data_IF_611117106344
#
_entry.id   IF_611117106344
#
_cell.length_a   1.000
_cell.length_b   1.000
_cell.length_c   1.000
_cell.angle_alpha   90.00
_cell.angle_beta   90.00
_cell.angle_gamma   90.00
#
_symmetry.space_group_name_H-M   'P 1'
#
loop_
_entity.id
_entity.type
_entity.pdbx_description
1 polymer ?
#
# COMPACT_ATOMS: atom_id res chain seq x y z
N UNK A 1 -2.92 30.92 12.59
CA UNK A 1 -2.99 29.65 12.39
C UNK A 1 -2.59 30.40 10.97
N UNK A 2 -1.31 29.23 10.61
CA UNK A 2 -0.93 29.34 9.23
C UNK A 2 -0.91 28.35 8.32
N UNK A 3 -1.64 28.14 7.54
CA UNK A 3 -1.58 26.84 6.39
C UNK A 3 -0.30 26.57 6.09
N UNK A 4 0.50 25.60 5.75
CA UNK A 4 1.78 25.34 5.49
C UNK A 4 1.35 24.32 4.32
N UNK A 5 2.09 24.18 3.03
CA UNK A 5 2.09 23.65 2.19
C UNK A 5 3.66 23.68 1.79
N UNK A 6 4.01 21.85 1.75
CA UNK A 6 5.58 22.13 1.88
C UNK A 6 5.74 21.18 0.73
N UNK A 7 7.13 21.47 0.07
CA UNK A 7 7.77 20.69 -1.33
C UNK A 7 9.06 20.67 -0.74
N UNK A 8 9.64 19.58 -0.20
CA UNK A 8 10.53 18.76 0.09
C UNK A 8 11.48 17.85 -1.02
N UNK A 9 12.56 18.62 -1.31
CA UNK A 9 13.38 18.09 -2.41
C UNK A 9 14.77 17.81 -1.92
N UNK A 10 14.73 16.05 -2.09
CA UNK A 10 16.31 15.41 -1.71
C UNK A 10 17.13 15.94 -2.72
N UNK A 11 18.58 16.67 -1.79
CA UNK A 11 19.32 17.12 -2.11
C UNK A 11 20.63 16.63 -2.00
N UNK A 12 20.85 15.35 -1.56
CA UNK A 12 21.68 14.44 -1.29
C UNK A 12 22.05 13.63 -2.19
N UNK A 13 23.46 13.56 -2.30
CA UNK A 13 23.99 13.09 -3.15
C UNK A 13 24.12 11.85 -4.01
N UNK A 14 23.38 11.25 -4.16
CA UNK A 14 22.48 9.86 -4.97
C UNK A 14 21.71 10.75 -5.77
N UNK A 15 21.56 11.75 -5.41
CA UNK A 15 20.59 12.43 -6.85
C UNK A 15 21.56 13.11 -8.10
N UNK A 16 22.77 13.50 -7.79
CA UNK A 16 23.56 14.07 -8.17
C UNK A 16 23.78 13.45 -9.37
N UNK A 17 23.35 14.33 -10.66
CA UNK A 17 23.72 13.96 -12.46
C UNK A 17 22.82 13.00 -12.65
N UNK A 18 21.83 12.92 -11.76
CA UNK A 18 20.83 11.61 -12.12
C UNK A 18 19.61 12.28 -13.00
N UNK A 19 20.08 12.39 -14.62
CA UNK A 19 19.02 13.17 -15.24
C UNK A 19 17.77 12.98 -15.19
N UNK A 20 16.98 11.32 -15.10
CA UNK A 20 16.25 10.69 -14.73
C UNK A 20 15.33 11.22 -13.40
N UNK A 21 16.05 11.79 -12.27
CA UNK A 21 15.50 12.06 -11.00
C UNK A 21 15.05 13.47 -11.18
N UNK A 22 15.96 14.35 -12.08
CA UNK A 22 15.73 15.63 -12.44
C UNK A 22 14.57 15.81 -12.94
N UNK A 23 14.70 15.36 -14.22
CA UNK A 23 14.05 15.46 -15.59
C UNK A 23 12.49 15.01 -15.12
N UNK A 24 12.34 14.23 -14.42
CA UNK A 24 11.08 13.64 -13.42
C UNK A 24 10.59 15.13 -12.20
N UNK A 25 11.53 15.30 -11.26
CA UNK A 25 10.97 16.05 -10.22
C UNK A 25 10.74 17.34 -10.53
N UNK A 26 11.24 17.86 -11.80
CA UNK A 26 10.89 19.00 -12.18
C UNK A 26 9.04 19.12 -12.88
N UNK A 27 8.91 18.13 -12.72
CA UNK A 27 7.46 17.61 -13.16
C UNK A 27 6.44 18.10 -11.38
N UNK A 28 7.21 16.76 -10.25
CA UNK A 28 6.52 17.20 -9.50
C UNK A 28 6.11 18.65 -8.49
N UNK A 29 7.38 19.14 -9.07
CA UNK A 29 7.22 20.70 -8.35
C UNK A 29 5.39 21.68 -9.36
N UNK A 30 5.20 21.06 -10.99
CA UNK A 30 4.26 21.60 -11.28
C UNK A 30 3.38 20.95 -10.40
N UNK A 31 2.98 19.38 -10.12
CA UNK A 31 2.24 19.11 -9.77
C UNK A 31 1.58 19.66 -8.49
N UNK A 32 2.66 20.16 -7.53
CA UNK A 32 2.29 20.29 -6.05
C UNK A 32 1.51 21.65 -5.85
N UNK A 33 2.14 22.54 -6.84
CA UNK A 33 1.56 24.14 -7.17
C UNK A 33 -0.10 23.81 -7.81
N UNK A 34 -1.03 22.99 -8.41
CA UNK A 34 -2.33 22.13 -9.00
C UNK A 34 -2.48 21.74 -7.46
N UNK A 35 -1.97 20.83 -6.67
CA UNK A 35 -2.50 20.23 -5.54
C UNK A 35 -2.83 20.99 -4.62
N UNK A 36 -1.82 22.23 -4.46
CA UNK A 36 -2.28 23.77 -3.40
C UNK A 36 -3.46 24.27 -3.62
N UNK A 37 -3.74 24.92 -5.39
CA UNK A 37 -4.61 25.29 -5.54
C UNK A 37 -5.94 24.66 -5.36
N UNK A 38 -5.83 23.85 -5.81
CA UNK A 38 -6.86 22.14 -5.35
C UNK A 38 -7.34 22.36 -4.09
N UNK A 39 -6.52 21.78 -3.01
CA UNK A 39 -6.54 22.15 -1.68
C UNK A 39 -7.50 23.67 -1.45
N UNK A 40 -6.91 24.36 -1.26
CA UNK A 40 -7.46 25.99 -1.35
C UNK A 40 -8.86 25.90 -1.71
N UNK A 41 -9.40 25.37 -2.89
CA UNK A 41 -10.60 25.26 -3.21
C UNK A 41 -11.82 24.66 -2.73
N UNK A 42 -11.05 23.98 -2.19
CA UNK A 42 -11.77 22.52 -1.13
C UNK A 42 -12.09 22.88 -0.33
N UNK A 43 -11.62 23.78 0.76
CA UNK A 43 -11.19 24.49 1.98
C UNK A 43 -12.29 25.75 2.00
N UNK A 44 -12.17 26.43 0.22
CA UNK A 44 -13.36 27.78 0.82
C UNK A 44 -14.83 26.81 -0.09
N UNK A 45 -14.91 26.18 -0.57
CA UNK A 45 -16.16 25.75 -0.91
C UNK A 45 -16.65 25.02 0.59
N UNK A 46 -15.91 24.26 1.56
CA UNK A 46 -15.99 23.27 2.57
C UNK A 46 -16.95 24.33 3.94
N UNK A 47 -16.00 25.62 3.27
CA UNK A 47 -16.74 27.08 4.76
C UNK A 47 -15.45 27.35 5.39
N UNK A 48 -14.16 26.86 5.14
CA UNK A 48 -13.74 26.98 6.52
C UNK A 48 -13.07 28.45 6.84
N UNK A 49 -12.96 28.87 7.75
CA UNK A 49 -12.23 30.30 8.63
C UNK A 49 -10.91 30.79 7.54
N UNK A 50 -11.21 32.02 6.74
CA UNK A 50 -9.60 31.83 6.52
C UNK A 50 -8.58 31.99 7.00
N UNK A 51 -7.75 31.30 6.75
CA UNK A 51 -6.52 31.02 7.38
C UNK A 51 -5.04 31.67 6.35
N UNK A 52 -4.11 31.81 6.98
CA UNK A 52 -2.94 32.58 6.17
C UNK A 52 -2.08 31.34 5.82
N UNK A 53 -1.75 31.31 4.04
CA UNK A 53 -1.57 30.30 4.12
C UNK A 53 0.06 30.27 3.52
N UNK A 54 0.77 29.90 3.45
CA UNK A 54 2.53 29.85 2.85
C UNK A 54 2.24 28.69 2.87
N UNK A 55 3.24 28.85 1.05
CA UNK A 55 4.29 27.77 0.50
C UNK A 55 5.47 27.97 1.10
N UNK A 56 6.26 26.79 1.30
CA UNK A 56 7.77 26.51 1.72
C UNK A 56 8.03 25.42 0.65
N UNK A 57 9.37 25.65 0.42
CA UNK A 57 10.12 24.65 -0.52
C UNK A 57 11.24 24.25 0.23
N UNK A 58 12.08 23.20 0.48
CA UNK A 58 13.01 23.12 0.83
C UNK A 58 13.93 21.61 0.32
N UNK A 59 15.71 21.94 0.40
CA UNK A 59 16.45 21.01 0.13
C UNK A 59 16.18 20.11 1.35
N UNK A 60 16.43 19.01 1.17
CA UNK A 60 16.79 17.91 2.41
C UNK A 60 18.19 17.32 1.87
N UNK A 61 18.85 16.27 3.03
CA UNK A 61 19.91 15.59 2.58
C UNK A 61 19.94 14.79 4.02
N UNK A 62 21.41 15.23 4.54
CA UNK A 62 22.02 15.27 5.71
C UNK A 62 21.59 16.66 6.80
N UNK A 63 20.95 17.78 6.23
CA UNK A 63 20.33 18.64 7.07
C UNK A 63 19.13 19.02 6.26
N UNK A 64 18.10 20.09 6.55
CA UNK A 64 16.92 20.42 5.81
C UNK A 64 17.23 22.06 6.12
N UNK A 65 16.92 22.63 5.02
CA UNK A 65 17.23 24.35 5.22
C UNK A 65 15.73 24.63 3.73
N UNK A 66 15.29 26.16 4.01
CA UNK A 66 14.63 26.88 3.21
C UNK A 66 15.33 27.58 1.56
N UNK A 67 14.60 27.17 0.68
CA UNK A 67 15.02 27.44 -0.48
C UNK A 67 13.77 28.44 -1.27
N UNK A 68 13.83 29.47 -2.11
CA UNK A 68 13.31 29.69 -2.94
C UNK A 68 12.73 28.67 -4.06
N UNK A 69 11.63 29.27 -4.50
CA UNK A 69 11.07 28.16 -5.75
C UNK A 69 11.99 28.24 -7.06
N UNK A 70 13.06 29.27 -7.07
CA UNK A 70 13.49 29.71 -8.75
C UNK A 70 15.00 28.38 -7.59
N UNK A 71 15.58 28.61 -6.95
CA UNK A 71 16.81 27.85 -6.49
C UNK A 71 15.84 26.19 -6.97
N UNK A 72 14.95 25.84 -5.90
CA UNK A 72 14.55 24.21 -6.46
C UNK A 72 14.72 23.73 -8.14
N UNK A 73 13.90 24.96 -8.65
CA UNK A 73 14.12 25.13 -10.35
C UNK A 73 15.43 25.35 -11.21
N UNK A 74 15.71 26.37 -10.94
CA UNK A 74 17.64 25.70 -11.25
C UNK A 74 18.39 24.35 -10.88
N UNK A 75 18.10 23.85 -9.33
CA UNK A 75 18.96 23.00 -8.93
C UNK A 75 18.51 21.81 -9.73
N UNK A 76 17.16 21.84 -9.61
CA UNK A 76 16.41 20.90 -11.06
C UNK A 76 17.28 20.52 -12.31
N UNK A 77 17.02 21.29 -13.12
CA UNK A 77 17.75 22.09 -14.45
C UNK A 77 19.02 21.17 -14.45
N UNK A 78 20.06 21.94 -13.36
CA UNK A 78 21.11 21.69 -13.54
C UNK A 78 22.11 20.81 -12.84
N UNK A 79 20.80 19.75 -12.35
CA UNK A 79 21.50 18.58 -11.59
C UNK A 79 22.19 18.39 -10.65
N UNK A 80 21.83 19.38 -9.66
CA UNK A 80 22.71 20.08 -8.79
C UNK A 80 22.25 19.18 -7.53
N UNK A 81 23.27 18.86 -6.44
CA UNK A 81 23.24 18.34 -5.35
C UNK A 81 23.79 18.90 -4.00
N UNK A 82 24.16 19.18 -3.23
CA UNK A 82 25.36 19.66 -2.26
C UNK A 82 25.18 18.29 -0.62
N UNK A 83 24.72 17.77 -0.88
CA UNK A 83 24.57 17.07 0.88
C UNK A 83 24.97 15.31 0.19
N UNK A 84 25.57 15.19 1.27
CA UNK A 84 26.39 13.64 1.45
C UNK A 84 25.41 12.22 1.75
N UNK A 85 24.17 12.89 2.64
CA UNK A 85 23.43 11.59 3.64
C UNK A 85 22.17 12.14 2.64
N UNK A 86 21.33 10.62 2.96
CA UNK A 86 19.86 10.85 2.66
C UNK A 86 19.30 10.43 4.16
N UNK A 87 19.30 11.79 5.14
CA UNK A 87 18.66 12.08 6.42
C UNK A 87 17.19 12.19 6.45
N UNK A 88 16.20 11.69 5.96
CA UNK A 88 14.42 12.31 5.72
C UNK A 88 14.18 13.29 7.43
N UNK A 89 15.19 12.30 8.54
CA UNK A 89 14.60 12.87 9.87
C UNK A 89 14.80 14.24 9.75
N UNK A 90 15.69 15.15 9.01
CA UNK A 90 16.32 16.27 9.01
C UNK A 90 14.98 17.49 8.19
N UNK A 91 14.14 16.80 7.88
CA UNK A 91 12.90 17.14 7.12
C UNK A 91 11.58 17.18 8.54
N UNK A 92 11.85 16.42 9.19
CA UNK A 92 10.47 16.26 10.79
C UNK A 92 11.31 17.74 11.38
N UNK A 93 12.42 17.45 11.70
CA UNK A 93 13.36 18.22 13.06
C UNK A 93 13.45 19.75 12.41
N UNK A 94 13.55 20.13 10.84
CA UNK A 94 13.19 21.11 10.57
C UNK A 94 11.63 22.47 10.30
N UNK A 95 10.79 20.98 10.25
CA UNK A 95 9.05 21.53 10.25
C UNK A 95 8.96 21.75 11.89
N UNK A 96 9.70 21.40 12.97
CA UNK A 96 9.07 21.04 14.08
C UNK A 96 9.85 22.51 14.64
N UNK A 97 11.09 22.56 14.18
CA UNK A 97 11.44 23.61 14.46
C UNK A 97 10.94 25.03 14.19
N UNK A 98 10.68 25.48 12.86
CA UNK A 98 9.96 26.32 12.51
C UNK A 98 8.40 26.86 11.87
N UNK A 99 7.75 25.39 11.69
CA UNK A 99 6.81 25.75 11.20
C UNK A 99 5.71 24.95 12.08
N UNK A 100 6.02 24.42 12.57
CA UNK A 100 4.60 23.43 14.09
C UNK A 100 5.49 24.40 15.25
N UNK A 101 5.37 25.43 14.88
CA UNK A 101 6.03 26.68 16.41
C UNK A 101 4.52 26.75 17.20
N UNK A 102 3.12 26.93 16.93
CA UNK A 102 1.91 27.11 17.75
C UNK A 102 0.92 25.81 17.28
N UNK A 103 0.20 25.93 18.38
CA UNK A 103 -0.57 24.46 18.24
C UNK A 103 -1.65 24.83 16.91
N UNK A 104 -2.12 25.65 16.58
CA UNK A 104 -2.74 25.92 15.54
C UNK A 104 -2.41 25.97 14.13
N UNK A 105 -0.93 25.66 14.08
CA UNK A 105 -0.04 25.84 12.77
C UNK A 105 -0.18 24.45 12.25
N UNK A 106 -1.42 24.38 10.87
CA UNK A 106 -1.13 23.29 10.10
C UNK A 106 -0.59 22.74 9.12
N UNK A 107 0.08 21.42 8.70
CA UNK A 107 0.77 21.27 7.83
C UNK A 107 -0.21 20.63 6.55
N UNK A 108 -0.87 21.23 5.92
CA UNK A 108 -2.09 21.09 4.93
C UNK A 108 -1.40 19.78 3.48
N UNK A 109 -0.35 20.08 3.50
CA UNK A 109 0.38 19.25 1.81
C UNK A 109 1.73 19.15 2.59
N UNK A 110 2.30 18.00 2.68
CA UNK A 110 3.72 17.65 2.56
C UNK A 110 4.17 16.72 1.35
N UNK A 111 4.78 17.68 0.59
CA UNK A 111 5.53 16.60 -0.55
C UNK A 111 6.96 15.96 -0.51
N UNK A 112 6.93 15.11 -0.39
CA UNK A 112 8.91 14.62 -0.20
C UNK A 112 8.81 14.00 -1.47
N UNK A 113 10.42 14.16 -2.34
CA UNK A 113 10.79 13.87 -3.58
C UNK A 113 11.86 13.32 -3.10
N UNK A 114 12.29 12.26 -3.26
CA UNK A 114 13.39 11.32 -2.98
C UNK A 114 13.74 10.43 -4.61
N UNK A 115 15.26 9.83 -4.53
CA UNK A 115 15.28 9.02 -5.60
C UNK A 115 14.64 7.23 -5.18
N UNK A 116 14.57 7.06 -3.36
CA UNK A 116 14.32 6.14 -3.01
C UNK A 116 15.39 5.27 -1.79
N UNK A 117 16.65 5.74 -2.25
CA UNK A 117 17.65 5.18 -1.77
C UNK A 117 18.37 5.72 -0.47
N UNK A 118 17.58 5.41 0.78
CA UNK A 118 17.19 5.63 2.24
C UNK A 118 18.03 4.38 3.09
N UNK A 119 19.02 4.56 4.14
CA UNK A 119 19.08 3.62 4.64
C UNK A 119 17.89 3.31 6.06
N UNK A 120 17.65 1.99 6.11
CA UNK A 120 16.54 1.11 7.30
C UNK A 120 16.68 2.11 8.63
N UNK A 121 17.60 2.68 9.15
CA UNK A 121 18.33 3.11 10.66
C UNK A 121 17.54 4.54 10.60
N UNK A 122 17.46 5.40 9.69
CA UNK A 122 16.93 6.57 8.97
C UNK A 122 15.12 6.47 9.06
N UNK A 123 15.10 5.50 8.30
CA UNK A 123 13.44 4.87 8.24
C UNK A 123 13.09 5.30 9.97
N UNK A 124 13.91 4.39 10.98
CA UNK A 124 13.15 4.48 12.66
C UNK A 124 13.41 5.69 13.33
N UNK A 125 14.49 6.62 13.26
CA UNK A 125 14.57 7.49 13.35
C UNK A 125 13.28 8.89 13.28
N UNK A 126 12.97 8.46 11.61
CA UNK A 126 11.86 9.09 11.19
C UNK A 126 10.43 9.03 12.39
N UNK A 127 10.49 7.68 12.52
CA UNK A 127 9.29 7.31 13.05
C UNK A 127 8.85 8.10 14.35
N UNK A 128 10.34 7.69 15.39
CA UNK A 128 10.65 8.38 16.70
C UNK A 128 10.26 10.18 16.61
N UNK A 129 10.47 10.70 15.53
CA UNK A 129 10.47 12.48 15.68
C UNK A 129 9.50 12.72 14.97
N UNK A 130 8.55 11.83 14.43
CA UNK A 130 7.03 11.88 13.65
C UNK A 130 6.01 11.62 14.78
N UNK A 131 6.77 11.46 15.58
CA UNK A 131 5.27 10.91 16.53
C UNK A 131 4.30 11.60 17.01
N UNK A 132 4.53 12.87 17.34
CA UNK A 132 3.95 13.95 17.49
C UNK A 132 3.74 15.76 16.34
N UNK A 133 4.20 14.89 15.04
CA UNK A 133 3.95 15.74 13.69
C UNK A 133 2.19 15.24 13.27
N UNK A 134 1.95 15.89 12.77
CA UNK A 134 0.56 16.42 12.25
C UNK A 134 0.31 16.56 10.75
N UNK A 135 -0.10 15.59 9.65
CA UNK A 135 -0.39 16.40 8.48
C UNK A 135 -1.71 15.63 7.90
N UNK A 136 -2.06 16.72 7.46
CA UNK A 136 -3.61 16.40 6.75
C UNK A 136 -3.22 15.71 5.25
N UNK A 137 -2.16 16.32 4.39
CA UNK A 137 -1.95 15.26 3.47
C UNK A 137 -0.29 15.07 3.08
N UNK A 138 0.12 14.14 3.34
CA UNK A 138 1.60 13.44 2.23
C UNK A 138 1.30 13.09 1.13
N UNK A 139 2.40 13.42 0.44
CA UNK A 139 2.39 12.79 -1.03
C UNK A 139 4.10 12.55 -0.97
N UNK A 140 4.60 11.13 -1.90
CA UNK A 140 5.78 10.41 -0.91
C UNK A 140 5.78 10.24 -2.95
N UNK A 141 6.99 10.97 -3.44
CA UNK A 141 7.60 10.58 -5.08
C UNK A 141 8.87 9.82 -4.44
N UNK A 142 9.05 8.74 -5.11
CA UNK A 142 10.19 7.59 -5.48
C UNK A 142 10.41 7.57 -6.83
N UNK A 143 11.80 8.22 -7.50
CA UNK A 143 12.16 8.46 -8.78
C UNK A 143 13.59 7.98 -8.94
N UNK A 144 13.30 6.42 -9.59
CA UNK A 144 14.93 5.79 -9.43
C UNK A 144 14.24 4.69 -10.62
N UNK A 145 15.47 4.71 -12.06
CA UNK A 145 15.09 3.92 -12.90
C UNK A 145 15.20 2.78 -12.52
N UNK A 146 15.98 1.97 -11.06
CA UNK A 146 16.09 0.54 -10.54
C UNK A 146 15.36 0.91 -9.88
N UNK A 147 13.91 0.38 -10.06
CA UNK A 147 12.78 0.57 -9.17
C UNK A 147 12.62 -0.34 -8.03
N UNK A 148 13.66 -1.64 -8.32
CA UNK A 148 13.86 -2.26 -6.91
C UNK A 148 14.97 -1.43 -6.08
N UNK A 149 15.63 -0.59 -6.04
CA UNK A 149 16.40 0.16 -5.52
C UNK A 149 15.96 0.95 -4.43
N UNK A 150 14.23 1.14 -4.75
CA UNK A 150 12.98 2.03 -4.06
C UNK A 150 12.69 1.75 -2.73
N UNK A 151 13.19 2.20 -1.86
CA UNK A 151 12.44 1.69 -0.86
C UNK A 151 11.69 2.90 -0.15
N UNK A 152 10.28 2.12 0.04
CA UNK A 152 8.85 3.22 0.62
C UNK A 152 9.00 3.12 2.33
N UNK A 153 9.89 2.23 2.86
CA UNK A 153 9.78 2.36 4.56
C UNK A 153 9.74 3.44 5.22
N UNK A 154 10.71 4.61 4.65
CA UNK A 154 10.46 5.83 5.07
C UNK A 154 9.11 6.40 5.19
N UNK A 155 8.48 6.34 3.70
CA UNK A 155 7.36 6.90 3.71
C UNK A 155 6.40 6.76 4.57
N UNK A 156 6.38 5.44 4.86
CA UNK A 156 5.78 5.04 6.42
C UNK A 156 5.70 5.92 7.19
N UNK A 157 6.92 6.69 7.29
CA UNK A 157 6.69 7.40 9.03
C UNK A 157 6.01 8.59 9.36
N UNK A 158 6.05 8.80 7.47
CA UNK A 158 5.02 10.43 7.68
C UNK A 158 3.82 10.01 7.34
N UNK A 159 3.63 9.02 7.17
CA UNK A 159 1.46 8.38 7.01
C UNK A 159 0.69 8.60 8.36
N UNK A 160 -0.20 9.32 8.30
CA UNK A 160 -1.17 9.89 9.30
C UNK A 160 -2.44 9.77 9.08
N UNK A 161 -2.54 10.63 7.84
CA UNK A 161 -3.95 10.98 7.33
C UNK A 161 -4.14 10.95 5.73
N UNK A 162 -4.20 11.68 4.74
CA UNK A 162 -4.39 11.26 3.38
C UNK A 162 -2.69 10.82 3.21
N UNK A 163 -2.61 9.72 2.28
CA UNK A 163 -1.43 9.61 1.90
C UNK A 163 -1.31 8.74 0.34
N UNK A 164 -0.33 9.35 -0.85
CA UNK A 164 -0.36 9.38 -1.66
C UNK A 164 1.23 9.06 -2.01
N UNK A 165 1.58 8.18 -2.76
CA UNK A 165 2.31 7.02 -2.76
C UNK A 165 2.63 7.37 -4.66
N UNK A 166 4.09 7.71 -5.07
CA UNK A 166 4.46 7.97 -6.61
C UNK A 166 5.19 7.31 -6.92
N UNK A 167 5.52 6.29 -7.85
CA UNK A 167 6.86 5.32 -8.41
C UNK A 167 6.90 5.86 -9.40
N UNK A 168 7.83 6.72 -10.24
CA UNK A 168 8.47 6.60 -11.00
C UNK A 168 6.85 7.85 -12.03
N UNK A 169 6.25 8.84 -11.49
CA UNK A 169 4.99 9.41 -11.85
C UNK A 169 4.17 8.70 -11.71
N UNK A 170 4.17 7.38 -11.28
CA UNK A 170 2.63 6.28 -11.80
C UNK A 170 2.54 6.43 -10.23
N UNK A 171 0.95 6.67 -9.74
CA UNK A 171 0.20 6.43 -8.28
C UNK A 171 0.44 5.32 -8.41
N UNK A 172 0.82 4.67 -7.04
CA UNK A 172 0.85 3.07 -6.74
C UNK A 172 -0.54 3.06 -5.79
N UNK A 173 -0.50 3.81 -4.84
CA UNK A 173 -2.01 3.74 -3.84
C UNK A 173 -1.74 5.17 -2.79
N UNK A 174 -3.23 5.66 -3.25
CA UNK A 174 -3.99 6.99 -2.09
C UNK A 174 -4.96 6.34 -1.10
N UNK A 175 -5.07 6.66 -0.42
CA UNK A 175 -6.20 6.69 0.32
C UNK A 175 -5.90 7.59 1.69
N UNK A 176 -6.89 7.43 3.06
CA UNK A 176 -7.19 7.96 4.23
C UNK A 176 -7.11 7.41 4.97
N UNK A 177 -5.88 6.94 5.69
CA UNK A 177 -5.47 5.83 6.44
C UNK A 177 -6.03 6.53 7.84
N UNK A 178 -6.54 8.17 8.16
CA UNK A 178 -7.36 8.28 9.24
C UNK A 178 -8.34 7.91 10.00
N UNK A 179 -9.29 7.24 8.54
CA UNK A 179 -10.43 6.67 8.73
C UNK A 179 -10.51 5.26 9.07
N UNK A 180 -10.95 4.73 10.13
CA UNK A 180 -11.31 3.11 9.58
C UNK A 180 -11.56 2.68 8.37
N UNK A 181 -11.12 1.62 7.92
CA UNK A 181 -12.00 0.66 6.60
C UNK A 181 -13.41 0.56 6.79
N UNK A 182 -14.66 0.92 6.27
CA UNK A 182 -15.90 0.19 6.46
C UNK A 182 -15.91 -1.14 5.68
N UNK A 183 -15.65 -1.74 5.76
CA UNK A 183 -15.77 -3.92 6.31
C UNK A 183 -17.55 -4.05 5.34
N UNK A 184 -18.17 -3.21 6.33
CA UNK A 184 -20.16 -3.89 6.33
C UNK A 184 -20.27 -2.96 4.81
N UNK A 185 -19.85 -2.34 4.13
CA UNK A 185 -20.00 -1.16 2.66
C UNK A 185 -19.44 -2.32 2.08
N UNK A 186 -18.66 -3.89 1.83
CA UNK A 186 -18.29 -4.58 0.81
C UNK A 186 -19.12 -5.91 0.80
N UNK A 187 -19.91 -5.81 -0.28
CA UNK A 187 -20.72 -7.18 -0.60
C UNK A 187 -20.01 -8.15 -1.86
N UNK A 188 -20.67 -9.03 -2.11
CA UNK A 188 -20.35 -9.98 -3.33
C UNK A 188 -20.10 -8.98 -4.51
N UNK A 189 -21.15 -8.28 -5.26
CA UNK A 189 -21.37 -7.70 -6.25
C UNK A 189 -20.80 -6.27 -6.31
N UNK A 190 -20.14 -5.75 -4.86
CA UNK A 190 -19.35 -4.39 -5.41
C UNK A 190 -17.67 -4.87 -4.76
N UNK A 191 -17.37 -6.18 -4.79
CA UNK A 191 -15.98 -6.26 -3.88
C UNK A 191 -14.97 -6.34 -4.77
N UNK A 192 -14.73 -6.59 -6.29
CA UNK A 192 -13.92 -6.46 -7.35
C UNK A 192 -14.01 -5.00 -7.61
N UNK A 193 -14.80 -3.88 -7.22
CA UNK A 193 -14.83 -2.45 -7.70
C UNK A 193 -14.09 -1.88 -6.08
N UNK A 194 -14.06 -2.24 -5.00
CA UNK A 194 -13.72 -2.21 -3.41
C UNK A 194 -12.52 -2.58 -3.31
N UNK A 195 -11.83 -3.98 -3.91
CA UNK A 195 -10.70 -4.38 -3.63
C UNK A 195 -9.33 -3.70 -3.77
N UNK A 196 -9.45 -2.48 -4.62
CA UNK A 196 -7.98 -1.77 -4.75
C UNK A 196 -8.21 -0.93 -3.87
N UNK A 197 -9.41 -0.13 -3.21
CA UNK A 197 -9.30 0.65 -2.01
C UNK A 197 -8.79 0.14 -0.83
N UNK A 198 -9.72 -1.28 -0.51
CA UNK A 198 -8.96 -1.92 0.93
C UNK A 198 -7.69 -2.52 1.13
N UNK A 199 -6.79 -2.80 -0.63
CA UNK A 199 -5.53 -2.98 -0.85
C UNK A 199 -5.05 -2.01 -0.49
N UNK A 200 -5.26 -0.64 -0.97
CA UNK A 200 -4.14 0.76 -0.63
C UNK A 200 -4.26 1.26 0.69
N UNK A 201 -5.53 0.58 1.52
CA UNK A 201 -5.74 0.93 2.72
C UNK A 201 -4.82 0.26 4.00
N UNK A 202 -4.79 -1.09 3.23
CA UNK A 202 -4.11 -2.23 4.26
C UNK A 202 -3.01 -2.19 3.72
N UNK A 203 -2.22 -1.68 2.58
CA UNK A 203 -0.81 -1.38 2.25
C UNK A 203 -0.14 -0.56 2.81
N UNK A 204 -0.74 0.58 2.94
CA UNK A 204 -0.24 2.56 3.58
C UNK A 204 -0.86 2.31 5.23
N UNK A 205 -1.46 1.66 5.82
CA UNK A 205 -1.70 1.13 7.43
C UNK A 205 -0.22 0.33 7.85
N UNK A 206 -0.39 -0.62 7.41
CA UNK A 206 0.91 -1.48 7.57
C UNK A 206 2.47 -2.22 6.77
N UNK A 207 2.35 -1.32 6.28
CA UNK A 207 4.31 -1.09 5.25
C UNK A 207 5.00 -1.00 6.34
N UNK A 208 4.85 -0.65 7.92
CA UNK A 208 6.26 -0.27 8.75
C UNK A 208 5.61 -0.83 9.54
N UNK A 209 4.76 -1.58 10.10
CA UNK A 209 4.13 -2.24 11.55
C UNK A 209 4.59 -4.00 11.73
N UNK A 210 6.10 -3.53 12.31
CA UNK A 210 7.01 -5.08 12.14
C UNK A 210 6.56 -5.56 12.77
N UNK A 211 5.61 -5.93 14.21
CA UNK A 211 5.08 -7.18 14.84
C UNK A 211 3.39 -7.65 14.25
N UNK A 212 3.24 -8.45 14.75
CA UNK A 212 1.94 -9.35 14.95
C UNK A 212 1.61 -8.61 16.57
N UNK A 213 1.09 -7.00 16.36
CA UNK A 213 0.71 -5.91 17.24
C UNK A 213 -0.94 -6.72 17.55
N UNK A 214 -1.61 -5.85 18.34
CA UNK A 214 -2.91 -6.45 18.79
C UNK A 214 -3.89 -5.37 17.50
N UNK A 215 -3.29 -4.32 17.06
CA UNK A 215 -3.95 -3.79 15.84
C UNK A 215 -4.10 -4.39 15.24
N UNK A 216 -2.73 -5.15 14.04
CA UNK A 216 -2.84 -6.53 13.16
C UNK A 216 -3.64 -7.30 13.43
N UNK A 217 -3.81 -7.85 14.55
CA UNK A 217 -4.60 -9.12 15.14
C UNK A 217 -5.75 -8.38 14.53
N UNK A 218 -6.31 -7.27 15.11
CA UNK A 218 -7.25 -6.98 14.96
C UNK A 218 -8.24 -6.37 13.81
N UNK A 219 -7.04 -6.11 12.75
CA UNK A 219 -7.30 -6.01 11.30
C UNK A 219 -7.48 -7.39 10.70
N UNK A 220 -6.58 -8.43 10.99
CA UNK A 220 -6.75 -9.86 10.10
C UNK A 220 -8.33 -10.32 10.71
N UNK A 221 -8.71 -10.15 11.84
CA UNK A 221 -10.30 -10.56 12.02
C UNK A 221 -11.26 -9.87 11.35
N UNK A 222 -11.06 -8.80 11.55
CA UNK A 222 -12.12 -8.19 10.49
C UNK A 222 -11.82 -8.75 8.65
N UNK A 223 -10.62 -8.93 8.17
CA UNK A 223 -10.40 -9.37 6.56
C UNK A 223 -11.05 -10.90 6.37
N UNK A 224 -10.79 -11.80 7.75
CA UNK A 224 -11.52 -13.04 8.20
C UNK A 224 -13.15 -13.04 8.35
N UNK A 225 -13.67 -11.88 9.04
CA UNK A 225 -14.96 -11.77 9.36
C UNK A 225 -15.39 -11.58 7.91
N UNK A 226 -15.24 -10.51 7.47
CA UNK A 226 -15.39 -10.13 6.12
C UNK A 226 -15.67 -11.19 5.33
N UNK A 227 -14.72 -11.76 5.22
CA UNK A 227 -14.65 -13.13 3.76
C UNK A 227 -15.68 -14.00 4.14
N UNK A 228 -15.87 -14.44 5.42
CA UNK A 228 -16.97 -15.79 6.17
C UNK A 228 -18.21 -15.06 5.92
N UNK A 229 -18.53 -13.85 5.63
CA UNK A 229 -20.02 -13.40 5.84
C UNK A 229 -20.05 -13.12 3.91
N UNK A 230 -18.98 -12.90 3.14
CA UNK A 230 -19.04 -12.98 1.85
C UNK A 230 -19.18 -14.44 1.43
N UNK A 231 -18.50 -15.68 1.74
CA UNK A 231 -19.02 -16.85 1.79
C UNK A 231 -20.31 -17.39 2.14
N UNK A 232 -20.64 -17.13 3.30
CA UNK A 232 -22.09 -17.20 3.70
C UNK A 232 -23.46 -16.55 2.51
N UNK A 233 -23.02 -15.58 1.99
CA UNK A 233 -23.94 -14.72 1.00
C UNK A 233 -23.20 -15.89 -0.79
N UNK A 234 -22.58 -16.14 -0.97
CA UNK A 234 -22.07 -16.55 -2.16
C UNK A 234 -22.55 -18.13 -2.10
N UNK A 235 -23.05 -19.13 -0.92
CA UNK A 235 -23.63 -19.90 -0.73
C UNK A 235 -24.65 -19.85 -0.46
N UNK A 236 -25.91 -19.09 0.41
CA UNK A 236 -26.30 -18.93 -0.19
C UNK A 236 -27.42 -18.60 -1.18
N UNK A 237 -26.43 -17.63 -2.29
CA UNK A 237 -27.15 -17.03 -3.49
C UNK A 237 -27.47 -18.66 -4.44
N UNK A 238 -25.88 -19.23 -4.37
CA UNK A 238 -25.94 -20.42 -4.86
C UNK A 238 -26.78 -21.79 -4.73
N UNK A 239 -27.18 -22.28 -3.55
CA UNK A 239 -28.58 -23.02 -3.16
C UNK A 239 -29.05 -22.86 -3.54
N UNK A 240 -29.64 -21.16 -3.59
CA UNK A 240 -30.99 -20.65 -4.51
C UNK A 240 -31.56 -20.97 -5.71
N UNK A 241 -29.81 -20.95 -6.44
CA UNK A 241 -30.14 -21.12 -7.79
C UNK A 241 -29.48 -22.68 -8.23
N UNK A 242 -29.55 -23.87 -7.32
CA UNK A 242 -28.97 -24.85 -7.19
C UNK A 242 -30.88 -25.56 -8.03
N UNK A 243 -31.74 -24.87 -7.44
CA UNK A 243 -33.21 -25.40 -7.61
C UNK A 243 -33.74 -25.18 -9.05
N UNK A 244 -33.22 -24.64 -10.21
CA UNK A 244 -33.42 -24.36 -11.41
C UNK A 244 -31.87 -24.57 -12.18
N UNK A 245 -31.87 -25.90 -13.15
CA UNK A 245 -30.76 -26.67 -13.84
C UNK A 245 -30.77 -25.26 -15.10
N UNK A 246 -31.56 -24.39 -15.31
CA UNK A 246 -30.15 -23.66 -16.02
C UNK A 246 -29.73 -22.50 -15.71
N UNK A 247 -29.10 -22.69 -14.91
CA UNK A 247 -28.86 -21.57 -14.02
C UNK A 247 -26.79 -22.01 -13.95
N UNK A 248 -26.55 -22.96 -14.68
CA UNK A 248 -25.42 -23.24 -14.79
C UNK A 248 -23.89 -21.93 -14.91
N UNK A 249 -24.17 -20.92 -15.65
CA UNK A 249 -23.24 -20.29 -15.61
C UNK A 249 -23.73 -18.83 -14.55
N UNK A 250 -24.41 -18.95 -13.89
CA UNK A 250 -24.66 -17.89 -12.71
C UNK A 250 -23.35 -18.72 -11.38
N UNK A 251 -23.51 -19.92 -11.31
CA UNK A 251 -23.25 -20.85 -10.67
C UNK A 251 -21.74 -20.48 -10.86
N UNK A 252 -21.17 -20.84 -11.91
CA UNK A 252 -20.02 -20.09 -12.13
C UNK A 252 -19.39 -19.17 -11.83
N UNK A 253 -20.39 -18.46 -11.91
CA UNK A 253 -19.73 -16.25 -11.70
C UNK A 253 -19.76 -16.28 -10.47
N UNK A 254 -20.49 -17.02 -9.26
CA UNK A 254 -20.50 -17.20 -7.95
C UNK A 254 -19.52 -17.94 -7.38
N UNK A 255 -18.98 -18.87 -8.54
CA UNK A 255 -17.55 -19.76 -7.69
C UNK A 255 -16.37 -19.12 -8.09
N UNK A 256 -15.95 -18.22 -9.30
CA UNK A 256 -15.04 -16.96 -9.90
C UNK A 256 -15.22 -15.92 -8.83
N UNK A 257 -16.26 -15.76 -8.22
CA UNK A 257 -16.05 -14.53 -7.38
C UNK A 257 -15.55 -14.87 -6.23
N UNK A 258 -15.69 -16.37 -5.53
CA UNK A 258 -15.23 -16.68 -4.25
C UNK A 258 -14.14 -17.02 -3.97
N UNK A 259 -13.67 -16.84 -5.47
CA UNK A 259 -11.78 -17.49 -5.43
C UNK A 259 -11.36 -16.09 -5.57
N UNK A 260 -11.71 -15.24 -6.29
CA UNK A 260 -11.45 -13.59 -6.00
C UNK A 260 -11.38 -13.00 -4.86
N UNK A 261 -11.87 -13.62 -3.91
CA UNK A 261 -12.33 -13.25 -2.94
C UNK A 261 -11.23 -13.99 -2.03
N UNK A 262 -11.36 -15.27 -2.22
CA UNK A 262 -9.87 -16.01 -0.92
C UNK A 262 -8.62 -15.54 -1.53
N UNK A 263 -8.52 -15.53 -2.63
CA UNK A 263 -6.91 -15.06 -2.61
C UNK A 263 -6.79 -13.51 -2.32
N UNK A 264 -7.94 -12.94 -2.71
CA UNK A 264 -7.45 -11.21 -2.38
C UNK A 264 -7.24 -11.07 -0.96
N UNK A 265 -8.24 -11.75 0.23
CA UNK A 265 -7.81 -11.44 1.18
C UNK A 265 -6.92 -12.42 2.00
N UNK A 266 -6.57 -13.40 1.52
CA UNK A 266 -5.42 -14.15 1.94
C UNK A 266 -4.05 -13.54 1.88
N UNK A 267 -4.05 -12.88 0.31
CA UNK A 267 -3.30 -12.33 0.25
C UNK A 267 -2.78 -10.67 1.09
N UNK A 268 -3.98 -10.36 1.48
CA UNK A 268 -4.00 -9.08 2.55
C UNK A 268 -3.77 -9.69 3.89
N UNK A 269 -4.16 -10.44 4.27
CA UNK A 269 -3.86 -11.40 5.72
C UNK A 269 -2.19 -11.72 5.36
N UNK A 270 -2.00 -12.16 4.31
CA UNK A 270 -0.46 -12.53 4.48
C UNK A 270 0.22 -11.93 4.59
N UNK A 271 0.28 -10.19 3.73
CA UNK A 271 1.00 -9.24 3.84
C UNK A 271 1.40 -8.33 5.09
N UNK A 272 -0.17 -8.51 6.08
CA UNK A 272 -0.12 -8.26 7.59
C UNK A 272 1.10 -8.99 8.50
N UNK A 273 1.10 -10.42 8.12
CA UNK A 273 1.41 -11.40 8.57
C UNK A 273 2.98 -11.37 8.42
N UNK A 274 3.49 -10.91 7.07
CA UNK A 274 4.64 -10.95 7.14
C UNK A 274 5.74 -10.38 7.44
N UNK A 275 7.10 -10.71 7.89
CA UNK A 275 8.42 -10.45 8.09
C UNK A 275 8.92 -10.39 6.81
N UNK A 276 8.73 -10.52 6.33
CA UNK A 276 9.34 -10.45 4.22
C UNK A 276 8.98 -9.23 3.82
N UNK A 277 9.14 -8.39 4.83
CA UNK A 277 8.96 -6.57 4.44
C UNK A 277 9.92 -6.23 3.24
N UNK A 278 9.85 -6.66 2.62
CA UNK A 278 10.77 -5.99 1.31
C UNK A 278 9.80 -4.77 0.87
N UNK A 279 10.10 -3.37 1.61
CA UNK A 279 9.65 -2.31 1.54
C UNK A 279 9.02 -1.65 -0.50
N UNK A 280 8.86 -2.85 -0.67
CA UNK A 280 8.29 -2.52 -1.92
C UNK A 280 6.54 -2.94 -2.51
N UNK A 281 5.93 -1.73 -2.32
CA UNK A 281 5.08 -1.97 -3.09
C UNK A 281 4.22 -3.28 -4.07
N UNK A 282 5.48 -3.70 -4.27
CA UNK A 282 5.43 -4.82 -5.61
C UNK A 282 5.22 -6.26 -4.75
N UNK A 283 5.47 -6.09 -3.44
CA UNK A 283 4.85 -7.49 -2.37
C UNK A 283 3.44 -7.65 -2.58
N UNK A 284 2.41 -7.01 -2.51
CA UNK A 284 0.65 -7.02 -3.30
C UNK A 284 0.59 -7.25 -4.58
N UNK A 285 1.24 -8.17 -5.31
CA UNK A 285 0.88 -8.26 -6.83
C UNK A 285 -0.47 -9.44 -6.62
N UNK A 286 -1.70 -8.82 -7.06
CA UNK A 286 -3.30 -9.50 -7.21
C UNK A 286 -3.10 -9.62 -8.45
N UNK A 287 -2.27 -10.52 -8.57
CA UNK A 287 -1.61 -11.37 -10.00
C UNK A 287 -3.29 -11.62 -10.68
N UNK A 288 -3.76 -11.14 -11.68
CA UNK A 288 -4.23 -11.79 -12.99
C UNK A 288 -3.86 -12.33 -13.52
N UNK A 289 -3.80 -13.72 -13.71
CA UNK A 289 -3.20 -14.28 -14.65
C UNK A 289 -1.69 -14.91 -14.60
N UNK A 290 -1.05 -16.10 -14.18
CA UNK A 290 -0.02 -16.80 -14.19
C UNK A 290 -0.07 -18.36 -14.22
N UNK A 291 -0.65 -18.98 -15.42
CA UNK A 291 -0.93 -20.67 -15.53
C UNK A 291 0.84 -20.27 -15.68
N UNK A 292 1.99 -20.80 -14.91
CA UNK A 292 3.10 -21.19 -14.87
C UNK A 292 3.35 -21.78 -13.85
N UNK A 293 4.32 -23.16 -13.97
CA UNK A 293 4.38 -23.61 -12.85
C UNK A 293 5.52 -23.43 -11.98
N UNK A 294 5.20 -23.69 -10.40
CA UNK A 294 5.93 -23.63 -9.31
C UNK A 294 7.14 -24.84 -9.76
N UNK A 295 8.17 -24.09 -10.13
CA UNK A 295 9.50 -24.88 -9.47
C UNK A 295 10.06 -24.91 -7.91
N UNK A 296 9.80 -25.81 -7.40
CA UNK A 296 10.22 -25.87 -5.62
C UNK A 296 11.66 -25.10 -5.40
N UNK A 297 12.50 -24.32 -5.29
CA UNK A 297 13.70 -24.41 -4.99
C UNK A 297 13.62 -24.68 -3.66
N UNK A 298 14.33 -25.23 -3.04
CA UNK A 298 14.76 -26.00 -1.62
C UNK A 298 15.18 -24.95 -0.98
N UNK A 299 14.66 -25.00 0.04
CA UNK A 299 14.91 -23.76 1.62
C UNK A 299 15.71 -24.89 2.08
N UNK A 300 17.05 -25.12 2.44
CA UNK A 300 17.89 -24.99 3.44
C UNK A 300 17.91 -25.45 4.66
N UNK A 301 17.45 -26.19 5.54
CA UNK A 301 16.89 -26.54 6.84
C UNK A 301 17.63 -25.95 7.94
N UNK A 302 17.56 -25.09 8.75
CA UNK A 302 18.03 -24.57 10.27
C UNK A 302 17.04 -23.95 10.80
N UNK A 303 16.46 -24.83 11.87
CA UNK A 303 15.85 -24.79 13.42
C UNK A 303 15.18 -23.52 13.43
N UNK A 304 13.73 -23.33 13.31
CA UNK A 304 12.66 -22.36 14.38
C UNK A 304 11.75 -23.82 14.48
N UNK A 305 11.53 -24.41 15.77
CA UNK A 305 10.48 -25.07 16.25
C UNK A 305 9.80 -24.34 17.24
N UNK A 306 8.58 -23.89 16.45
CA UNK A 306 7.22 -24.24 16.78
C UNK A 306 5.68 -23.99 16.58
N UNK A 307 5.19 -24.84 16.99
CA UNK A 307 4.09 -25.23 15.71
C UNK A 307 2.90 -24.29 16.02
N UNK A 308 2.18 -24.15 14.73
CA UNK A 308 0.94 -23.75 13.92
C UNK A 308 0.90 -24.46 12.93
N UNK A 309 0.48 -25.48 13.15
CA UNK A 309 -0.04 -26.11 11.66
C UNK A 309 -1.36 -25.00 11.20
N UNK A 310 -1.07 -24.89 9.98
CA UNK A 310 -1.81 -23.77 9.18
C UNK A 310 -2.20 -25.16 8.25
N UNK A 311 -3.60 -25.42 8.82
CA UNK A 311 -4.42 -26.04 7.42
C UNK A 311 -4.68 -25.54 6.39
N UNK A 312 -3.66 -25.72 5.62
CA UNK A 312 -3.82 -25.57 4.03
C UNK A 312 -4.40 -26.64 3.57
N UNK A 313 -6.28 -26.03 3.24
CA UNK A 313 -6.75 -27.06 2.61
C UNK A 313 -6.61 -27.57 1.49
N UNK A 314 -5.68 -28.08 0.79
CA UNK A 314 -5.24 -29.14 -0.74
C UNK A 314 -7.01 -29.83 -0.79
N UNK A 315 -7.78 -28.82 -1.58
CA UNK A 315 -8.54 -29.11 -2.28
C UNK A 315 -8.44 -30.33 -3.90
N UNK A 316 -8.42 -31.37 -3.04
CA UNK A 316 -8.42 -32.63 -3.71
C UNK A 316 -9.90 -33.02 -4.11
N UNK A 317 -10.46 -32.57 -5.01
CA UNK A 317 -11.44 -32.99 -5.55
C UNK A 317 -11.77 -34.65 -5.80
N UNK A 318 -12.66 -34.73 -4.21
CA UNK A 318 -12.94 -36.25 -4.60
C UNK A 318 -14.10 -36.46 -5.30
N UNK A 319 -13.98 -36.76 -6.47
CA UNK A 319 -15.28 -36.76 -7.13
C UNK A 319 -16.03 -38.30 -6.58
N UNK A 320 -17.00 -37.98 -5.56
CA UNK A 320 -18.10 -39.38 -5.32
C UNK A 320 -19.15 -38.90 -5.83
N UNK A 321 -19.33 -39.95 -7.15
CA UNK A 321 -19.92 -40.35 -7.53
C UNK A 321 -20.14 -41.67 -8.04
N UNK A 322 -21.52 -42.57 -7.06
CA UNK A 322 -21.44 -43.78 -7.23
C UNK A 322 -22.39 -43.96 -8.59
N UNK A 323 -21.78 -44.73 -9.25
CA UNK A 323 -22.59 -45.72 -10.13
C UNK A 323 -23.33 -46.42 -10.16
N UNK A 324 -24.53 -46.36 -10.35
CA UNK A 324 -25.65 -47.44 -9.96
C UNK A 324 -25.11 -48.44 -11.04
N UNK A 325 -25.33 -49.61 -10.23
CA UNK A 325 -24.98 -51.08 -11.19
C UNK A 325 -26.32 -51.43 -12.09
N UNK A 326 -25.67 -51.78 -13.57
CA UNK A 326 -26.63 -52.33 -14.15
C UNK A 326 -26.21 -54.52 -14.90
N UNK A 327 -26.83 -54.99 -14.07
CA UNK A 327 -26.45 -56.77 -14.48
C UNK A 327 -25.73 -57.43 -15.87
N UNK A 328 -25.05 -58.05 -16.47
CA UNK A 328 -25.14 -59.43 -16.23
C UNK A 328 -24.11 -60.01 -16.43
N UNK A 329 -23.87 -61.13 -16.02
CA UNK A 329 -23.32 -62.42 -16.26
C UNK A 329 -22.43 -62.18 -17.37
N UNK A 330 -21.28 -63.11 -16.73
CA UNK A 330 -20.98 -64.46 -16.92
C UNK A 330 -19.57 -64.66 -16.93
N UNK A 331 -18.90 -65.79 -16.17
CA UNK A 331 -18.28 -66.82 -15.86
C UNK A 331 -16.30 -66.50 -15.32
N UNK A 332 -16.51 -67.39 -14.21
CA UNK A 332 -15.25 -67.73 -13.53
C UNK A 332 -14.80 -68.54 -14.74
N UNK A 333 -13.13 -68.38 -14.61
CA UNK A 333 -12.26 -69.61 -15.23
C UNK A 333 -10.79 -68.95 -14.36
N UNK A 334 -10.70 -69.85 -13.00
CA UNK A 334 -9.72 -69.73 -12.38
C UNK A 334 -7.90 -69.56 -13.13
N UNK A 335 -7.24 -69.47 -12.15
CA UNK A 335 -5.43 -69.67 -12.25
C UNK A 335 -4.73 -69.86 -13.26
N UNK A 336 -3.31 -68.86 -13.18
CA UNK A 336 -2.24 -69.34 -12.54
C UNK A 336 -1.50 -68.10 -12.37
#
# INVERSE_FOLDING_TARGET
>A
MVNYYIYARDFSFSTLNNKYYHTNGLKTLEQFKRDVENIKEEQSLAGEAPAESKIVYLHWGDDCWDVDEDIIRMAYVDQECERMGTDPEWIIKHLQKKYVVHENDRIKLLYIITDGLICKESAEKCFKYNEFMQYDTVVFHALNEQTENIDFSVAASFFKSRCMVYRNYKLLVSTDISKEFDYDKIDIHNFTAKKDQLKSYITLKYISQFNSDAESLQEIDQLKMMRERLFDRINSERIALSHNDRNNKLMLTLMVMKVDIERSISSLITYIMSNVRSYSFDALTFDMETDEGFEDEQIDDSDYATEEECEIFDFTLEDDVGIPESRTNRRMVYAT
#
